data_IF_244879895628
#
_entry.id   IF_244879895628
#
_cell.length_a   1.000
_cell.length_b   1.000
_cell.length_c   1.000
_cell.angle_alpha   90.00
_cell.angle_beta   90.00
_cell.angle_gamma   90.00
#
_symmetry.space_group_name_H-M   'P 1'
#
loop_
_entity.id
_entity.type
_entity.pdbx_description
1 polymer ?
#
# COMPACT_ATOMS: atom_id res chain seq x y z
N UNK A 1 -24.63 -1.40 6.29
CA UNK A 1 -24.03 -1.58 5.28
C UNK A 1 -23.56 -0.63 4.34
N UNK A 2 -22.77 -0.18 4.29
CA UNK A 2 -22.92 1.48 3.56
C UNK A 2 -22.72 1.26 2.17
N UNK A 3 -24.12 1.72 1.48
CA UNK A 3 -24.02 1.70 0.20
C UNK A 3 -22.98 2.37 -0.67
N UNK A 4 -22.30 1.67 -0.91
CA UNK A 4 -21.25 2.22 -1.93
C UNK A 4 -21.21 2.20 -3.10
N UNK A 5 -21.66 2.96 -3.64
CA UNK A 5 -21.77 3.46 -5.18
C UNK A 5 -20.28 2.89 -5.38
N UNK A 6 -19.76 1.51 -6.26
CA UNK A 6 -18.37 1.47 -6.61
C UNK A 6 -18.34 2.22 -8.06
N UNK A 7 -17.83 3.35 -7.50
CA UNK A 7 -17.08 3.98 -8.86
C UNK A 7 -16.17 3.61 -9.68
N UNK A 8 -16.36 3.66 -11.37
CA UNK A 8 -15.54 2.70 -12.33
C UNK A 8 -13.96 2.96 -11.87
N UNK A 9 -13.30 1.78 -12.03
CA UNK A 9 -11.89 1.88 -12.04
C UNK A 9 -11.07 1.07 -13.06
N UNK A 10 -10.57 2.31 -14.31
CA UNK A 10 -10.08 1.54 -15.60
C UNK A 10 -8.52 1.30 -14.99
N UNK A 11 -8.32 0.39 -15.32
CA UNK A 11 -6.95 -0.51 -15.36
C UNK A 11 -5.62 -0.02 -16.55
N UNK A 12 -4.95 0.70 -16.89
CA UNK A 12 -4.22 1.19 -17.43
C UNK A 12 -2.42 0.62 -17.90
N UNK A 13 -1.88 0.51 -19.23
CA UNK A 13 -0.69 -0.19 -19.10
C UNK A 13 -0.13 1.92 -19.10
N UNK A 14 1.02 1.51 -18.50
CA UNK A 14 1.79 2.36 -19.19
C UNK A 14 3.36 2.33 -19.48
N UNK A 15 4.40 2.75 -19.86
CA UNK A 15 5.50 2.83 -20.62
C UNK A 15 6.19 3.92 -19.98
N UNK A 16 5.98 4.63 -19.01
CA UNK A 16 7.03 5.30 -18.34
C UNK A 16 8.56 4.87 -18.56
N UNK A 17 9.20 5.84 -18.73
CA UNK A 17 11.35 5.84 -18.50
C UNK A 17 11.58 6.55 -17.73
N UNK A 18 10.64 7.41 -16.84
CA UNK A 18 11.17 8.42 -16.02
C UNK A 18 12.69 7.80 -14.86
N UNK A 19 13.36 8.69 -14.39
CA UNK A 19 14.37 8.31 -13.37
C UNK A 19 14.09 7.11 -12.24
N UNK A 20 12.81 6.87 -11.72
CA UNK A 20 12.26 6.60 -11.14
C UNK A 20 10.50 6.04 -10.76
N UNK A 21 10.54 5.53 -12.34
CA UNK A 21 8.85 5.45 -12.48
C UNK A 21 8.50 4.16 -11.52
N UNK A 22 7.06 4.96 -11.35
CA UNK A 22 6.63 4.49 -10.15
C UNK A 22 6.12 2.81 -10.67
N UNK A 23 6.38 1.36 -10.37
CA UNK A 23 5.63 0.36 -10.71
C UNK A 23 3.60 0.26 -10.92
N UNK A 24 3.29 0.65 -9.77
CA UNK A 24 1.85 0.86 -9.79
C UNK A 24 1.77 2.30 -9.23
N UNK A 25 0.58 3.47 -10.11
CA UNK A 25 0.28 4.46 -9.69
C UNK A 25 -1.29 4.65 -9.90
N UNK A 26 -2.02 4.88 -8.52
CA UNK A 26 -3.37 5.05 -8.13
C UNK A 26 -3.75 6.78 -8.22
N UNK A 27 -4.61 6.47 -9.55
CA UNK A 27 -5.12 7.76 -9.62
C UNK A 27 -6.75 8.14 -9.52
N UNK A 28 -7.33 9.14 -8.49
CA UNK A 28 -8.55 9.13 -7.84
C UNK A 28 -9.10 9.77 -9.01
N UNK A 29 -10.48 9.63 -9.00
CA UNK A 29 -11.39 10.42 -9.50
C UNK A 29 -11.76 11.82 -9.12
N UNK A 30 -10.66 12.34 -9.85
CA UNK A 30 -11.05 13.92 -9.58
C UNK A 30 -12.06 14.59 -10.26
N UNK A 31 -12.86 15.51 -9.13
CA UNK A 31 -14.03 15.97 -10.04
C UNK A 31 -14.61 16.76 -10.88
N UNK A 32 -13.29 17.54 -11.80
CA UNK A 32 -12.97 17.78 -13.01
C UNK A 32 -13.00 17.49 -14.11
N UNK A 33 -12.15 16.20 -13.80
CA UNK A 33 -11.33 16.27 -15.33
C UNK A 33 -11.84 14.69 -15.87
N UNK A 34 -12.27 13.42 -15.07
CA UNK A 34 -12.14 11.96 -15.32
C UNK A 34 -13.50 11.66 -14.58
N UNK A 35 -14.03 10.62 -15.17
CA UNK A 35 -15.14 10.51 -14.61
C UNK A 35 -15.12 9.01 -14.04
N UNK A 36 -13.69 8.20 -14.04
CA UNK A 36 -12.76 7.30 -13.91
C UNK A 36 -12.08 6.92 -12.83
N UNK A 37 -11.73 6.57 -11.93
CA UNK A 37 -10.10 6.27 -11.17
C UNK A 37 -9.27 5.61 -12.27
N UNK A 38 -8.33 5.65 -12.44
CA UNK A 38 -7.55 5.23 -13.40
C UNK A 38 -6.15 4.41 -12.04
N UNK A 39 -6.13 2.73 -12.39
CA UNK A 39 -4.83 2.24 -12.15
C UNK A 39 -4.01 2.50 -13.16
N UNK A 40 -2.73 2.83 -12.91
CA UNK A 40 -1.53 2.50 -13.84
C UNK A 40 -0.34 1.52 -13.61
N UNK A 41 -0.16 0.67 -14.30
CA UNK A 41 0.58 -0.18 -14.25
C UNK A 41 1.79 -0.05 -15.36
N UNK A 42 2.82 0.25 -14.82
CA UNK A 42 4.06 -0.04 -15.62
C UNK A 42 5.08 -0.61 -15.99
N UNK A 43 4.44 -1.24 -17.52
CA UNK A 43 4.97 -2.35 -18.27
C UNK A 43 6.71 -2.21 -18.86
N UNK A 44 7.21 -0.89 -18.75
CA UNK A 44 8.30 -0.91 -19.34
C UNK A 44 9.61 -1.61 -19.13
N UNK A 45 9.85 -2.47 -17.83
CA UNK A 45 10.31 -3.38 -16.96
C UNK A 45 9.60 -4.38 -16.46
N UNK A 46 9.04 -5.07 -17.38
CA UNK A 46 8.14 -6.42 -16.84
C UNK A 46 9.16 -7.18 -15.82
N UNK A 47 10.86 -6.97 -16.01
CA UNK A 47 11.45 -7.58 -14.62
C UNK A 47 11.11 -7.48 -13.45
N UNK A 48 10.51 -6.10 -13.40
CA UNK A 48 10.30 -5.32 -11.92
C UNK A 48 8.96 -5.90 -11.76
N UNK A 49 7.94 -6.27 -11.88
CA UNK A 49 6.69 -6.96 -11.74
C UNK A 49 6.71 -8.37 -11.58
N UNK A 50 6.74 -9.04 -10.35
CA UNK A 50 6.83 -10.02 -10.01
C UNK A 50 5.09 -10.78 -10.29
N UNK A 51 4.75 -11.57 -11.11
CA UNK A 51 3.08 -11.65 -10.73
C UNK A 51 2.44 -12.33 -9.86
N UNK A 52 3.10 -12.84 -9.33
CA UNK A 52 2.59 -13.21 -7.95
C UNK A 52 2.37 -12.37 -6.50
N UNK A 53 3.01 -11.07 -6.62
CA UNK A 53 2.18 -9.93 -6.32
C UNK A 53 1.58 -9.08 -6.72
N UNK A 54 0.87 -9.36 -7.99
CA UNK A 54 -0.30 -8.75 -9.01
C UNK A 54 -1.45 -9.11 -8.01
N UNK A 55 -2.15 -10.24 -7.66
CA UNK A 55 -3.46 -9.86 -6.78
C UNK A 55 -3.20 -9.53 -5.20
N UNK A 56 -2.26 -9.34 -4.68
CA UNK A 56 -1.95 -8.47 -3.59
C UNK A 56 -2.32 -7.09 -3.76
N UNK A 57 -1.45 -6.87 -5.09
CA UNK A 57 -1.52 -4.91 -5.26
C UNK A 57 -2.76 -4.99 -6.07
N UNK A 58 -3.93 -5.93 -6.51
CA UNK A 58 -5.18 -5.77 -6.32
C UNK A 58 -6.01 -5.66 -5.17
N UNK A 59 -5.71 -6.36 -4.75
CA UNK A 59 -6.66 -5.96 -3.19
C UNK A 59 -6.02 -4.64 -2.60
N UNK A 60 -4.69 -4.53 -2.79
CA UNK A 60 -4.53 -2.96 -2.36
C UNK A 60 -4.73 -1.63 -3.31
N UNK A 61 -4.65 -1.41 -4.12
CA UNK A 61 -5.38 -0.65 -5.05
C UNK A 61 -6.63 -0.26 -5.55
N UNK A 62 -7.12 -1.65 -5.64
CA UNK A 62 -8.67 -1.99 -6.27
C UNK A 62 -9.63 -1.72 -5.10
N UNK A 63 -10.53 -2.74 -4.90
CA UNK A 63 -11.41 -2.87 -4.03
C UNK A 63 -11.13 -4.32 -3.20
N UNK A 64 -11.44 -4.05 -2.08
CA UNK A 64 -11.61 -3.39 -0.94
C UNK A 64 -10.62 -2.13 -0.34
N UNK A 65 -9.22 -2.10 -1.20
CA UNK A 65 -8.61 -1.27 -1.00
C UNK A 65 -8.81 0.33 -1.51
N UNK A 66 -7.44 0.99 -2.02
CA UNK A 66 -7.52 3.01 -2.22
C UNK A 66 -8.57 3.53 -2.75
N UNK A 67 -8.99 2.05 -3.66
CA UNK A 67 -9.97 2.74 -4.71
C UNK A 67 -11.41 2.67 -4.45
N UNK A 68 -11.58 1.74 -3.08
CA UNK A 68 -12.72 2.10 -2.52
C UNK A 68 -13.05 3.08 -1.36
N UNK A 69 -11.70 3.27 -0.92
CA UNK A 69 -11.36 4.08 0.56
C UNK A 69 -11.69 5.86 -0.42
N UNK A 70 -11.13 5.57 -1.33
CA UNK A 70 -11.54 7.41 -1.97
C UNK A 70 -12.43 7.19 -2.35
N UNK A 71 -13.66 6.46 -2.97
CA UNK A 71 -14.69 6.06 -3.75
C UNK A 71 -15.88 6.76 -2.67
N UNK A 72 -15.66 6.23 -1.46
CA UNK A 72 -16.62 6.75 -0.36
C UNK A 72 -15.94 7.82 0.29
N UNK A 73 -15.19 8.69 0.32
CA UNK A 73 -14.98 10.46 0.73
C UNK A 73 -15.64 10.82 -0.15
N UNK A 74 -16.91 11.39 0.81
CA UNK A 74 -17.54 12.02 0.90
C UNK A 74 -16.89 13.87 0.58
N UNK A 75 -16.47 14.46 -0.68
CA UNK A 75 -15.91 15.61 -1.09
C UNK A 75 -17.02 16.62 0.56
N UNK A 76 -16.93 16.50 1.38
CA UNK A 76 -17.46 17.73 1.73
C UNK A 76 -17.37 19.29 1.03
N UNK A 77 -18.09 20.21 1.35
CA UNK A 77 -17.34 21.97 0.72
C UNK A 77 -16.52 21.96 1.53
N UNK A 78 -16.39 22.07 2.43
CA UNK A 78 -14.70 22.07 3.18
C UNK A 78 -13.77 21.29 2.80
N UNK A 79 -13.51 22.04 1.88
CA UNK A 79 -11.45 21.95 1.56
C UNK A 79 -10.47 21.72 2.81
N UNK A 80 -11.09 20.96 3.65
CA UNK A 80 -10.16 20.63 5.01
C UNK A 80 -9.40 20.33 4.87
N UNK A 81 -7.91 20.68 5.61
CA UNK A 81 -6.98 20.34 5.68
C UNK A 81 -6.54 18.34 5.87
N UNK A 82 -7.58 17.98 5.82
CA UNK A 82 -7.41 16.73 6.36
C UNK A 82 -8.17 15.83 5.27
N UNK A 83 -7.31 16.06 3.75
CA UNK A 83 -7.41 14.82 2.76
C UNK A 83 -6.81 13.42 3.29
N UNK A 84 -7.87 12.45 3.23
CA UNK A 84 -6.70 11.31 3.80
C UNK A 84 -5.86 10.88 2.07
N UNK A 85 -5.55 11.52 1.16
CA UNK A 85 -4.63 11.32 0.68
C UNK A 85 -3.52 11.91 0.93
N UNK A 86 -3.30 12.82 2.12
CA UNK A 86 -2.42 13.24 2.60
C UNK A 86 -1.27 12.36 3.57
N UNK A 87 -2.15 11.14 3.84
CA UNK A 87 -2.19 10.28 5.27
C UNK A 87 -1.56 8.82 4.94
N UNK A 88 -0.08 8.54 4.86
CA UNK A 88 0.28 7.79 4.08
C UNK A 88 -0.41 6.08 5.11
N UNK A 89 0.09 6.21 6.43
CA UNK A 89 -0.37 5.72 7.23
C UNK A 89 -2.29 5.26 7.24
N UNK A 90 -3.00 5.95 6.69
CA UNK A 90 -4.34 5.90 6.57
C UNK A 90 -4.11 4.88 5.25
N UNK A 91 -4.18 5.35 4.09
CA UNK A 91 -3.82 5.03 2.71
C UNK A 91 -2.93 3.72 2.63
N UNK A 92 -1.69 3.61 2.92
CA UNK A 92 -1.07 2.25 2.47
C UNK A 92 -1.04 1.98 3.46
N UNK A 93 -1.37 1.87 4.78
CA UNK A 93 -2.12 0.97 5.73
C UNK A 93 -3.29 0.47 5.52
N UNK A 94 -4.44 1.51 4.72
CA UNK A 94 -5.63 0.52 5.00
C UNK A 94 -5.46 -0.50 3.89
N UNK A 95 -4.77 -0.03 2.65
CA UNK A 95 -4.18 -1.26 1.63
C UNK A 95 -3.79 -2.17 1.99
N UNK A 96 -3.12 -2.64 3.03
CA UNK A 96 -1.90 -3.50 3.42
C UNK A 96 -3.01 -4.65 3.84
N UNK A 97 -3.69 -4.00 4.73
CA UNK A 97 -4.91 -4.17 6.00
C UNK A 97 -5.85 -5.05 4.64
N UNK A 98 -6.18 -4.50 3.63
CA UNK A 98 -7.00 -4.78 2.83
C UNK A 98 -6.37 -6.76 2.06
N UNK A 99 -5.51 -6.27 1.39
CA UNK A 99 -4.42 -7.40 1.67
C UNK A 99 -4.35 -8.74 2.32
N UNK A 100 -4.01 -8.02 3.39
CA UNK A 100 -4.38 -8.76 4.82
C UNK A 100 -5.66 -9.86 4.74
N UNK A 101 -6.87 -8.40 4.38
CA UNK A 101 -7.90 -9.48 4.98
C UNK A 101 -8.43 -10.34 3.99
N UNK A 102 -7.83 -10.20 2.80
CA UNK A 102 -8.00 -11.28 1.88
C UNK A 102 -7.40 -12.39 1.76
N UNK A 103 -6.33 -12.53 2.50
CA UNK A 103 -5.73 -13.60 3.06
C UNK A 103 -6.62 -14.58 4.12
N UNK A 104 -6.95 -13.95 5.41
CA UNK A 104 -7.77 -14.08 6.32
C UNK A 104 -8.91 -14.57 6.13
N UNK A 105 -9.63 -14.31 4.48
CA UNK A 105 -10.77 -14.94 3.92
C UNK A 105 -10.75 -15.57 3.02
N UNK A 106 -9.41 -16.23 2.80
CA UNK A 106 -9.38 -16.89 1.57
C UNK A 106 -9.65 -16.81 0.35
N UNK A 107 -9.63 -15.55 -0.50
CA UNK A 107 -9.73 -14.72 -1.18
C UNK A 107 -8.57 -14.55 -2.33
N UNK A 108 -7.54 -15.35 -1.95
CA UNK A 108 -6.29 -15.65 -2.71
C UNK A 108 -6.34 -16.79 -3.74
N UNK A 109 -6.03 -16.57 -4.98
CA UNK A 109 -6.86 -17.76 -6.05
C UNK A 109 -5.56 -18.65 -6.44
N UNK A 110 -4.36 -18.64 -5.53
CA UNK A 110 -3.46 -19.26 -6.23
C UNK A 110 -2.33 -19.26 -4.52
N UNK A 111 -1.59 -19.83 -4.36
CA UNK A 111 -0.49 -20.52 -2.66
C UNK A 111 0.76 -18.95 -3.35
N UNK A 112 0.71 -18.60 -4.72
CA UNK A 112 1.54 -18.02 -4.91
C UNK A 112 0.90 -16.39 -4.98
N UNK A 113 -0.14 -15.87 -4.70
CA UNK A 113 -0.80 -14.50 -4.81
C UNK A 113 -0.72 -14.74 -3.11
N UNK A 114 -1.24 -15.61 -2.35
CA UNK A 114 -1.06 -15.75 -1.13
C UNK A 114 0.65 -15.17 -0.45
N UNK A 115 1.43 -15.97 -1.07
CA UNK A 115 3.49 -15.66 -0.89
C UNK A 115 3.49 -14.27 -1.59
N UNK A 116 2.86 -13.98 -2.25
CA UNK A 116 3.47 -12.54 -2.63
C UNK A 116 2.72 -11.10 -1.48
N UNK A 117 1.68 -11.21 -0.84
CA UNK A 117 0.81 -10.68 -0.33
C UNK A 117 2.34 -10.69 1.25
N UNK A 118 2.29 -11.78 1.51
CA UNK A 118 3.40 -12.10 2.92
C UNK A 118 4.85 -11.28 2.31
N UNK A 119 5.22 -11.71 0.86
CA UNK A 119 6.55 -10.92 0.96
C UNK A 119 6.09 -9.12 1.05
N UNK A 120 5.03 -8.43 0.22
CA UNK A 120 4.59 -7.37 0.77
C UNK A 120 4.63 -6.64 1.81
N UNK A 121 4.56 -7.71 2.80
CA UNK A 121 4.02 -7.39 4.33
C UNK A 121 5.45 -7.00 4.60
N UNK A 122 6.27 -8.11 4.54
CA UNK A 122 7.91 -8.47 5.03
C UNK A 122 8.64 -7.50 4.62
N UNK A 123 8.39 -6.86 3.20
CA UNK A 123 9.00 -5.81 2.72
C UNK A 123 8.88 -4.35 3.41
N UNK A 124 7.63 -4.28 3.44
CA UNK A 124 6.86 -3.08 4.43
C UNK A 124 7.22 -2.72 6.14
N UNK A 125 7.51 -3.85 6.21
CA UNK A 125 8.16 -4.27 7.69
C UNK A 125 9.76 -3.71 7.82
N UNK A 126 10.54 -4.80 7.23
CA UNK A 126 11.57 -4.63 6.70
C UNK A 126 12.03 -2.88 6.18
N UNK A 127 11.15 -2.15 5.95
CA UNK A 127 11.60 -0.53 5.88
C UNK A 127 10.95 -0.30 7.06
N UNK A 128 10.35 -0.30 7.73
CA UNK A 128 10.20 0.89 8.96
C UNK A 128 11.18 0.14 9.90
N UNK A 129 11.97 -1.18 9.63
CA UNK A 129 12.40 -0.99 10.72
C UNK A 129 14.08 0.02 10.14
N UNK A 130 14.06 0.12 8.68
CA UNK A 130 15.01 0.74 8.21
C UNK A 130 15.13 1.75 8.72
N UNK A 131 13.95 2.53 8.14
CA UNK A 131 13.36 4.32 8.23
C UNK A 131 13.80 4.64 9.64
N UNK A 132 13.68 3.50 10.65
CA UNK A 132 14.38 3.94 12.20
C UNK A 132 15.45 3.82 12.36
N UNK A 133 16.24 2.84 12.00
CA UNK A 133 17.38 2.46 12.64
C UNK A 133 18.20 3.29 11.81
N UNK A 134 17.96 3.86 10.52
CA UNK A 134 18.98 5.23 9.50
C UNK A 134 18.73 6.37 10.68
N UNK A 135 17.66 6.67 10.69
CA UNK A 135 17.55 8.26 11.74
C UNK A 135 18.00 7.83 13.02
N UNK A 136 18.21 7.07 14.06
CA UNK A 136 18.64 6.98 14.98
C UNK A 136 20.30 6.64 15.05
N UNK A 137 21.10 6.72 13.40
CA UNK A 137 22.31 5.99 12.89
C UNK A 137 22.70 4.66 13.82
N UNK A 138 21.74 4.02 14.18
CA UNK A 138 21.82 2.45 14.47
C UNK A 138 22.50 1.57 13.04
N UNK A 139 22.36 1.72 11.67
CA UNK A 139 22.98 1.52 10.33
C UNK A 139 23.61 2.57 9.91
N UNK A 140 23.95 1.68 8.86
CA UNK A 140 24.78 2.59 8.28
C UNK A 140 23.36 2.19 6.65
N UNK A 141 24.06 2.80 5.43
CA UNK A 141 23.05 2.87 3.93
C UNK A 141 23.55 1.59 3.36
N UNK A 142 24.56 1.03 3.68
CA UNK A 142 24.77 -0.17 3.25
C UNK A 142 24.56 -1.35 4.07
N UNK A 143 24.59 -1.56 5.46
CA UNK A 143 23.54 -2.68 6.80
C UNK A 143 22.64 -2.59 6.12
N UNK A 144 21.60 -1.67 5.80
CA UNK A 144 20.28 -1.23 5.07
C UNK A 144 20.05 -1.28 3.88
N UNK A 145 20.82 -1.71 3.03
CA UNK A 145 21.23 -2.08 1.64
C UNK A 145 20.52 -3.63 1.63
N UNK A 146 21.84 -4.32 2.67
CA UNK A 146 21.92 -5.53 2.65
C UNK A 146 20.40 -6.37 3.35
N UNK A 147 20.25 -5.61 4.65
CA UNK A 147 18.85 -5.77 5.38
C UNK A 147 17.32 -6.07 4.41
N UNK A 148 17.47 -4.91 3.76
CA UNK A 148 16.12 -4.77 2.83
C UNK A 148 16.47 -5.66 1.71
N UNK A 149 17.29 -6.52 1.15
CA UNK A 149 17.40 -7.40 0.20
C UNK A 149 17.67 -8.47 0.90
N UNK A 150 17.83 -8.85 2.34
CA UNK A 150 17.69 -10.00 2.81
C UNK A 150 16.33 -10.05 3.44
N UNK A 151 15.78 -9.34 4.04
CA UNK A 151 14.54 -9.30 4.78
C UNK A 151 13.37 -8.53 3.85
N UNK A 152 12.87 -7.78 3.61
CA UNK A 152 12.34 -6.98 2.82
C UNK A 152 11.99 -7.79 1.23
N UNK A 153 12.89 -8.70 0.63
CA UNK A 153 12.75 -9.46 -0.17
C UNK A 153 12.97 -7.92 -1.86
N UNK A 154 13.73 -7.08 -1.32
CA UNK A 154 13.73 -6.11 -2.68
C UNK A 154 15.42 -6.10 -3.77
N UNK A 155 14.66 -5.75 -4.59
CA UNK A 155 15.51 -5.56 -5.67
C UNK A 155 16.64 -4.32 -5.01
N UNK A 156 17.91 -4.33 -5.76
CA UNK A 156 19.15 -2.85 -4.84
C UNK A 156 18.30 -1.45 -5.32
N UNK A 157 17.81 -1.83 -6.35
CA UNK A 157 17.05 -0.63 -6.64
C UNK A 157 16.05 -0.14 -5.68
N UNK A 158 15.17 -1.11 -5.54
CA UNK A 158 14.16 -0.29 -4.39
C UNK A 158 14.21 -0.30 -3.61
N UNK A 159 15.56 -1.30 -2.41
CA UNK A 159 15.96 -0.59 -1.33
C UNK A 159 16.90 0.28 -1.54
N UNK A 160 17.52 0.86 -2.66
CA UNK A 160 18.69 2.37 -2.62
C UNK A 160 17.08 3.64 -2.43
N UNK A 161 15.85 3.11 -3.11
CA UNK A 161 15.04 4.14 -2.98
C UNK A 161 14.13 4.17 -1.56
N UNK A 162 14.25 3.07 -0.96
CA UNK A 162 13.84 3.10 0.57
C UNK A 162 14.62 3.83 0.92
N UNK A 163 15.84 3.83 1.30
CA UNK A 163 17.02 4.63 2.10
C UNK A 163 17.09 5.37 1.90
N UNK A 164 16.99 6.20 0.84
CA UNK A 164 17.00 7.76 0.30
C UNK A 164 15.40 8.23 0.78
N UNK A 165 14.05 7.76 0.27
CA UNK A 165 13.44 8.24 1.05
C UNK A 165 13.29 8.45 2.61
N UNK A 166 13.79 7.53 3.16
CA UNK A 166 14.17 7.25 4.87
C UNK A 166 14.76 8.50 4.90
N UNK A 167 16.06 8.93 4.31
CA UNK A 167 16.97 9.84 4.61
C UNK A 167 15.97 11.14 4.68
N UNK A 168 15.41 11.06 3.18
CA UNK A 168 14.81 12.52 2.47
C UNK A 168 13.50 12.92 3.63
N UNK A 169 12.87 11.80 4.10
CA UNK A 169 11.22 12.02 4.80
C UNK A 169 11.09 10.72 6.05
N UNK A 170 11.69 11.09 7.23
CA UNK A 170 12.04 10.14 8.16
C UNK A 170 10.22 9.78 8.57
N UNK A 171 10.28 8.70 8.44
CA UNK A 171 8.82 8.36 9.21
C UNK A 171 8.12 7.80 8.12
N UNK A 172 8.12 8.10 6.86
CA UNK A 172 7.05 8.49 5.43
C UNK A 172 7.32 6.26 5.62
N UNK A 173 8.23 5.59 5.79
CA UNK A 173 8.79 4.43 5.64
C UNK A 173 7.74 3.51 6.71
N UNK A 174 7.59 4.10 8.30
CA UNK A 174 7.31 3.44 9.13
C UNK A 174 5.84 3.69 9.21
N UNK A 175 5.49 4.89 8.53
CA UNK A 175 4.09 4.91 8.48
C UNK A 175 3.04 3.90 8.07
N UNK A 176 3.67 2.83 6.60
CA UNK A 176 2.38 1.98 6.20
C UNK A 176 2.55 0.52 7.31
N UNK A 177 3.20 0.44 8.13
CA UNK A 177 2.81 -0.74 8.84
C UNK A 177 2.13 -0.40 10.21
N UNK A 178 2.70 1.07 10.55
CA UNK A 178 1.63 1.68 11.67
C UNK A 178 0.30 1.85 10.99
N UNK A 179 0.33 1.78 9.90
CA UNK A 179 -1.73 2.18 9.65
C UNK A 179 -2.18 0.93 9.51
N UNK A 180 -1.28 -0.41 9.14
CA UNK A 180 -1.71 -1.41 9.14
C UNK A 180 -1.82 -2.28 10.50
N UNK A 181 -1.31 -2.19 11.68
CA UNK A 181 -1.33 -2.11 12.87
C UNK A 181 -2.51 -1.57 13.73
N UNK A 182 -2.16 -0.40 13.51
CA UNK A 182 -3.92 0.57 13.42
C UNK A 182 -4.90 0.04 13.68
N UNK A 183 -5.45 -0.71 12.13
CA UNK A 183 -6.18 -1.29 11.56
C UNK A 183 -6.47 -2.65 11.92
N UNK A 184 -5.61 -3.39 12.34
CA UNK A 184 -5.43 -4.67 13.09
C UNK A 184 -6.43 -4.65 14.81
N UNK A 185 -5.93 -3.47 14.89
CA UNK A 185 -6.12 -3.32 16.77
C UNK A 185 -7.85 -2.91 16.39
N UNK A 186 -8.26 -1.85 15.61
CA UNK A 186 -9.17 -1.38 15.74
C UNK A 186 -10.04 -2.47 15.72
N UNK A 187 -9.88 -3.87 14.22
CA UNK A 187 -11.15 -4.81 14.44
C UNK A 187 -10.88 -5.63 15.13
N UNK A 188 -9.74 -5.89 15.88
CA UNK A 188 -9.60 -7.07 17.66
C UNK A 188 -10.77 -6.09 18.50
N UNK A 189 -10.62 -5.33 18.72
CA UNK A 189 -11.28 -4.16 19.80
C UNK A 189 -12.73 -4.30 19.23
N UNK A 190 -13.02 -4.22 18.01
CA UNK A 190 -15.08 -4.23 17.44
C UNK A 190 -15.09 -6.07 17.68
N UNK A 191 -14.31 -6.35 17.14
CA UNK A 191 -14.54 -7.89 17.31
C UNK A 191 -15.09 -8.48 19.08
N UNK A 192 -13.91 -8.04 19.65
CA UNK A 192 -13.90 -8.36 21.52
C UNK A 192 -15.51 -7.84 21.98
N UNK A 193 -15.67 -6.34 21.35
CA UNK A 193 -16.97 -5.56 21.61
C UNK A 193 -18.07 -5.88 21.24
N UNK A 194 -18.16 -6.57 20.07
CA UNK A 194 -19.26 -6.62 19.65
C UNK A 194 -19.93 -7.89 19.50
N UNK A 195 -19.02 -8.88 19.65
CA UNK A 195 -19.25 -10.59 19.37
C UNK A 195 -19.68 -11.15 18.70
N UNK A 196 -20.75 -11.52 18.69
CA UNK A 196 -21.48 -12.43 17.54
C UNK A 196 -22.71 -10.97 16.56
N UNK A 197 -22.26 -9.98 16.71
CA UNK A 197 -22.85 -8.91 16.04
C UNK A 197 -22.10 -8.27 15.11
N UNK A 198 -20.64 -8.54 15.27
CA UNK A 198 -19.44 -7.79 14.27
C UNK A 198 -19.77 -8.76 12.96
N UNK A 199 -19.85 -8.30 12.04
CA UNK A 199 -20.74 -8.91 10.51
C UNK A 199 -19.10 -7.77 9.47
#
# INVERSE_FOLDING_TARGET
ILNVENKPIEVRASFDQGSTPAQFAYHPVQQSSAPTAVLEVNLNDMSKLPLYEAEAKSFIYGIPGMHQLTSTQTIGEDDSVFSVDNLPAFTIGWGLYTAKLARDYDLYRSPYGKLGSLMLESRYAARLIVDIKLNQNLLSDEQALVFLKEQGFETAESAHLAISTSRQSPGKQTSAISGLLAFMSLRSRFETKLGDRFN
#
